data_IF_626179087569
#
_entry.id   IF_626179087569
#
_cell.length_a   1.000
_cell.length_b   1.000
_cell.length_c   1.000
_cell.angle_alpha   90.00
_cell.angle_beta   90.00
_cell.angle_gamma   90.00
#
_symmetry.space_group_name_H-M   'P 1'
#
loop_
_entity.id
_entity.type
_entity.pdbx_description
1 polymer ?
#
# COMPACT_ATOMS: atom_id res chain seq x y z
N UNK A 1 -14.28 -1.34 -27.83
CA UNK A 1 -14.70 -0.80 -26.55
C UNK A 1 -14.79 -2.10 -26.16
N UNK A 2 -13.94 -1.94 -25.12
CA UNK A 2 -13.91 -3.02 -23.74
C UNK A 2 -14.19 -2.30 -22.30
N UNK A 3 -14.65 -3.15 -21.96
CA UNK A 3 -15.14 -2.69 -20.27
C UNK A 3 -15.09 -3.97 -19.14
N UNK A 4 -14.31 -3.21 -18.29
CA UNK A 4 -13.78 -3.50 -17.03
C UNK A 4 -14.71 -3.35 -15.56
N UNK A 5 -15.42 -4.44 -15.09
CA UNK A 5 -16.04 -3.85 -13.54
C UNK A 5 -14.88 -4.90 -12.20
N UNK A 6 -14.85 -4.14 -11.69
CA UNK A 6 -14.17 -4.48 -10.06
C UNK A 6 -15.00 -4.27 -9.15
N UNK A 7 -15.47 -5.19 -8.46
CA UNK A 7 -16.03 -5.19 -6.83
C UNK A 7 -14.80 -5.63 -5.94
N UNK A 8 -14.99 -5.37 -4.90
CA UNK A 8 -14.06 -5.85 -3.54
C UNK A 8 -14.93 -5.36 -2.35
N UNK A 9 -14.58 -6.48 -1.40
CA UNK A 9 -15.03 -6.32 0.04
C UNK A 9 -13.64 -6.55 1.24
N UNK A 10 -13.64 -5.78 1.98
CA UNK A 10 -11.99 -6.14 3.14
C UNK A 10 -12.34 -4.67 3.71
N UNK A 11 -12.44 -4.57 4.96
CA UNK A 11 -11.99 -3.34 5.95
C UNK A 11 -11.36 -3.90 6.96
N UNK A 12 -11.18 -5.19 7.85
CA UNK A 12 -10.07 -5.83 8.47
C UNK A 12 -9.68 -7.10 8.32
N UNK A 13 -8.22 -7.45 9.31
CA UNK A 13 -7.74 -8.20 8.87
C UNK A 13 -7.40 -8.12 7.48
N UNK A 14 -6.26 -7.48 6.80
CA UNK A 14 -6.23 -6.77 6.00
C UNK A 14 -4.68 -6.49 6.05
N UNK A 15 -4.02 -7.71 5.52
CA UNK A 15 -2.34 -7.57 5.37
C UNK A 15 -2.16 -8.87 4.03
N UNK A 16 -2.43 -8.52 2.76
CA UNK A 16 -2.70 -9.46 1.92
C UNK A 16 -1.00 -9.77 1.27
N UNK A 17 -0.79 -11.31 1.91
CA UNK A 17 -0.23 -12.19 1.38
C UNK A 17 -0.85 -13.10 0.72
N UNK A 18 -1.99 -12.73 0.19
CA UNK A 18 -3.65 -13.28 0.04
C UNK A 18 -4.14 -13.68 1.56
N UNK A 19 -4.94 -12.47 2.19
CA UNK A 19 -5.77 -12.70 3.08
C UNK A 19 -6.30 -11.03 3.68
N UNK A 20 -7.42 -10.83 4.48
CA UNK A 20 -8.82 -11.15 3.72
C UNK A 20 -9.23 -9.73 3.02
N UNK A 21 -9.70 -10.26 1.55
CA UNK A 21 -10.13 -9.19 0.97
C UNK A 21 -10.80 -9.90 -0.49
N UNK A 22 -11.78 -10.02 -0.75
CA UNK A 22 -12.85 -10.52 -1.93
C UNK A 22 -12.93 -9.68 -2.98
N UNK A 23 -12.41 -9.71 -4.01
CA UNK A 23 -12.22 -8.63 -5.13
C UNK A 23 -12.79 -9.97 -6.44
N UNK A 24 -13.79 -9.60 -7.11
CA UNK A 24 -14.22 -9.90 -8.29
C UNK A 24 -14.03 -8.73 -9.36
N UNK A 25 -13.46 -9.40 -10.31
CA UNK A 25 -13.63 -8.51 -11.45
C UNK A 25 -13.86 -9.46 -12.57
N UNK A 26 -14.51 -8.37 -13.60
CA UNK A 26 -15.72 -9.47 -15.11
C UNK A 26 -15.38 -7.78 -16.21
N UNK A 27 -14.31 -8.71 -17.34
CA UNK A 27 -13.75 -8.68 -18.35
C UNK A 27 -14.79 -8.68 -19.42
N UNK A 28 -14.86 -7.82 -20.55
CA UNK A 28 -15.82 -8.56 -21.51
C UNK A 28 -15.22 -8.63 -22.60
N UNK A 29 -13.62 -8.69 -23.07
CA UNK A 29 -12.54 -9.14 -24.04
C UNK A 29 -12.83 -10.55 -23.96
N UNK A 30 -12.12 -11.24 -25.38
CA UNK A 30 -11.61 -12.71 -25.77
C UNK A 30 -10.36 -12.28 -25.52
N UNK A 31 -9.51 -12.95 -24.47
CA UNK A 31 -8.32 -13.10 -24.13
C UNK A 31 -8.03 -14.72 -23.96
N UNK A 32 -6.69 -15.09 -23.89
CA UNK A 32 -6.42 -16.29 -23.42
C UNK A 32 -6.03 -16.81 -21.83
N UNK A 33 -7.02 -17.71 -21.78
CA UNK A 33 -6.03 -18.23 -20.22
C UNK A 33 -5.34 -17.73 -19.31
N UNK A 34 -4.34 -18.23 -19.85
CA UNK A 34 -2.84 -17.93 -19.40
C UNK A 34 -1.98 -16.56 -19.13
N UNK A 35 -2.47 -16.07 -20.44
CA UNK A 35 -2.11 -14.65 -20.59
C UNK A 35 -2.86 -13.77 -19.47
N UNK A 36 -4.39 -13.94 -19.25
CA UNK A 36 -5.43 -13.54 -18.73
C UNK A 36 -4.77 -13.65 -17.25
N UNK A 37 -4.13 -14.94 -16.81
CA UNK A 37 -3.76 -14.99 -15.30
C UNK A 37 -2.70 -14.37 -14.87
N UNK A 38 -1.73 -14.07 -16.03
CA UNK A 38 -0.39 -13.20 -15.62
C UNK A 38 -0.66 -11.98 -15.78
N UNK A 39 -1.55 -11.52 -16.28
CA UNK A 39 -2.19 -9.94 -16.05
C UNK A 39 -2.65 -9.62 -14.99
N UNK A 40 -3.76 -10.63 -14.61
CA UNK A 40 -4.02 -10.61 -13.03
C UNK A 40 -3.04 -10.77 -12.16
N UNK A 41 -2.55 -11.65 -11.68
CA UNK A 41 -1.23 -11.50 -10.75
C UNK A 41 -0.63 -10.31 -10.44
N UNK A 42 0.37 -9.85 -11.86
CA UNK A 42 0.54 -8.48 -11.68
C UNK A 42 0.37 -6.95 -11.54
N UNK A 43 -1.34 -7.39 -11.96
CA UNK A 43 -2.44 -6.30 -11.68
C UNK A 43 -2.78 -6.23 -9.98
N UNK A 44 -2.74 -7.45 -8.79
CA UNK A 44 -3.06 -7.85 -7.74
C UNK A 44 -1.87 -7.61 -6.76
N UNK A 45 -0.62 -8.06 -7.52
CA UNK A 45 0.96 -7.88 -6.90
C UNK A 45 1.25 -6.29 -6.57
N UNK A 46 0.82 -5.11 -7.77
CA UNK A 46 0.53 -3.72 -7.92
C UNK A 46 -0.30 -3.19 -7.45
N UNK A 47 -1.54 -3.76 -6.37
CA UNK A 47 -2.55 -3.34 -5.94
C UNK A 47 -2.57 -3.78 -4.06
N UNK A 48 -3.53 -4.64 -4.23
CA UNK A 48 -4.36 -5.62 -3.14
C UNK A 48 -2.94 -6.34 -2.01
N UNK A 49 -1.76 -6.18 -2.70
CA UNK A 49 -0.62 -7.09 -2.02
C UNK A 49 0.14 -6.15 -1.82
N UNK A 50 -0.20 -4.66 -1.80
CA UNK A 50 -0.03 -3.49 -1.79
C UNK A 50 -0.25 -2.42 -0.98
N UNK A 51 -1.05 -3.21 -0.10
CA UNK A 51 -1.77 -2.52 1.23
C UNK A 51 -2.07 -3.25 2.71
N UNK A 52 -2.30 -2.73 3.57
CA UNK A 52 -2.40 -3.21 4.89
C UNK A 52 -3.02 -2.33 5.98
N UNK A 53 -3.84 -2.84 6.63
CA UNK A 53 -4.62 -2.41 7.78
C UNK A 53 -4.08 -2.68 8.95
N UNK A 54 -4.27 -3.57 9.58
CA UNK A 54 -3.50 -4.32 10.88
C UNK A 54 -2.24 -5.07 11.27
N UNK A 55 -2.11 -5.23 9.68
CA UNK A 55 -0.84 -6.56 9.84
C UNK A 55 -1.12 -7.90 9.83
N UNK A 56 -2.28 -8.20 10.03
CA UNK A 56 -2.69 -10.04 9.68
C UNK A 56 -3.56 -10.18 8.55
N UNK A 57 -2.52 -11.55 8.01
CA UNK A 57 -2.90 -11.97 7.08
C UNK A 57 -4.42 -13.34 7.41
N UNK A 58 -5.16 -12.98 7.08
CA UNK A 58 -6.18 -14.13 7.22
C UNK A 58 -6.56 -15.47 6.57
N UNK A 59 -7.41 -15.99 6.38
CA UNK A 59 -7.66 -17.31 5.79
C UNK A 59 -8.41 -17.55 4.40
N UNK A 60 -8.20 -16.54 4.03
CA UNK A 60 -9.74 -16.32 2.88
C UNK A 60 -9.83 -15.48 1.69
N UNK A 61 -8.50 -14.61 1.18
CA UNK A 61 -8.02 -13.91 0.50
C UNK A 61 -9.13 -14.41 -0.98
N UNK A 62 -9.49 -14.10 -1.90
CA UNK A 62 -9.82 -14.68 -3.03
C UNK A 62 -9.98 -13.11 -4.03
N UNK A 63 -9.06 -13.19 -5.25
CA UNK A 63 -9.55 -12.35 -6.11
C UNK A 63 -9.83 -12.94 -7.69
N UNK A 64 -11.03 -13.03 -8.14
CA UNK A 64 -11.38 -14.01 -9.36
C UNK A 64 -11.62 -12.88 -10.50
N UNK A 65 -11.01 -13.45 -11.53
CA UNK A 65 -11.15 -12.58 -12.81
C UNK A 65 -11.44 -13.45 -14.11
N UNK A 66 -12.68 -12.97 -14.41
CA UNK A 66 -13.48 -13.71 -15.20
C UNK A 66 -14.33 -12.54 -16.36
N UNK A 67 -13.84 -13.27 -17.79
CA UNK A 67 -13.54 -12.29 -19.14
C UNK A 67 -14.69 -13.81 -20.34
N UNK A 68 -15.33 -12.90 -21.01
CA UNK A 68 -16.05 -14.10 -21.27
C UNK A 68 -16.31 -12.83 -22.82
N UNK A 69 -15.30 -12.49 -23.33
CA UNK A 69 -15.20 -11.62 -25.29
C UNK A 69 -16.53 -11.35 -25.53
N UNK A 70 -17.71 -11.41 -24.73
CA UNK A 70 -18.63 -10.51 -24.82
C UNK A 70 -18.69 -8.93 -26.02
N UNK A 71 -17.26 -7.99 -25.89
CA UNK A 71 -17.24 -7.59 -26.45
C UNK A 71 -16.81 -7.85 -28.43
N UNK A 72 -16.17 -9.02 -28.43
CA UNK A 72 -16.06 -9.21 -29.77
C UNK A 72 -14.81 -8.79 -30.41
N UNK A 73 -14.20 -8.33 -29.07
CA UNK A 73 -12.62 -7.59 -28.99
C UNK A 73 -11.64 -8.98 -28.68
N UNK A 74 -11.06 -9.11 -29.54
CA UNK A 74 -9.45 -10.17 -29.07
C UNK A 74 -8.27 -9.69 -28.88
N UNK A 75 -7.83 -9.90 -27.85
CA UNK A 75 -6.32 -9.40 -27.56
C UNK A 75 -5.88 -10.07 -28.07
N UNK A 76 -4.42 -9.82 -28.69
CA UNK A 76 -3.70 -11.05 -29.48
C UNK A 76 -1.80 -10.24 -30.00
N UNK A 77 -1.22 -9.29 -29.83
CA UNK A 77 -0.14 -8.40 -29.77
C UNK A 77 -0.41 -8.24 -27.90
N UNK A 78 1.30 -8.07 -27.91
CA UNK A 78 2.02 -7.52 -26.48
C UNK A 78 1.31 -5.97 -26.38
N UNK A 79 1.04 -5.17 -27.32
CA UNK A 79 0.55 -4.02 -26.94
C UNK A 79 -0.87 -4.04 -26.35
N UNK A 80 -1.63 -4.98 -27.23
CA UNK A 80 -3.39 -5.29 -26.46
C UNK A 80 -3.90 -5.81 -25.14
N UNK A 81 -2.54 -6.60 -24.56
CA UNK A 81 -2.47 -6.98 -23.35
C UNK A 81 -1.89 -6.10 -22.99
N UNK A 82 -0.97 -5.49 -22.55
CA UNK A 82 -0.11 -4.69 -22.10
C UNK A 82 -1.69 -3.36 -21.82
N UNK A 83 -1.96 -2.84 -22.64
CA UNK A 83 -3.15 -1.79 -22.44
C UNK A 83 -4.18 -2.43 -21.69
N UNK A 84 -4.29 -3.97 -21.69
CA UNK A 84 -5.70 -4.46 -21.10
C UNK A 84 -5.28 -4.87 -19.33
N UNK A 85 -3.63 -5.32 -19.27
CA UNK A 85 -3.20 -5.71 -18.44
C UNK A 85 -3.00 -3.96 -17.06
N UNK A 86 -2.88 -2.67 -17.66
CA UNK A 86 -2.71 -1.57 -16.88
C UNK A 86 -3.93 -1.05 -17.10
N UNK A 87 -5.08 -1.39 -17.50
CA UNK A 87 -6.40 -0.91 -17.23
C UNK A 87 -6.78 -2.21 -16.05
N UNK A 88 -6.05 -2.98 -15.85
CA UNK A 88 -6.94 -4.09 -14.53
C UNK A 88 -6.35 -3.41 -13.40
N UNK A 89 -4.87 -3.42 -13.67
CA UNK A 89 -3.76 -2.74 -12.69
C UNK A 89 -4.91 -1.27 -12.16
N UNK A 90 -5.41 -0.14 -12.82
CA UNK A 90 -5.83 0.52 -12.59
C UNK A 90 -7.19 0.39 -11.64
N UNK A 91 -7.66 -0.64 -12.18
CA UNK A 91 -9.54 -0.76 -11.52
C UNK A 91 -8.76 -1.46 -9.84
N UNK A 92 -7.78 -2.41 -9.88
CA UNK A 92 -7.84 -3.51 -9.03
C UNK A 92 -6.53 -2.05 -7.58
N UNK A 93 -5.71 -1.11 -8.15
CA UNK A 93 -5.55 -0.06 -7.39
C UNK A 93 -6.40 0.97 -6.89
N UNK A 94 -7.44 1.61 -7.69
CA UNK A 94 -8.49 2.03 -6.96
C UNK A 94 -9.00 1.30 -6.23
N UNK A 95 -9.83 -0.24 -6.13
CA UNK A 95 -10.21 -0.75 -5.38
C UNK A 95 -9.35 -1.15 -3.76
N UNK A 96 -8.03 -1.72 -3.81
CA UNK A 96 -6.95 -1.60 -3.07
C UNK A 96 -6.87 -0.13 -2.54
N UNK A 97 -7.36 0.79 -2.97
CA UNK A 97 -6.99 2.09 -2.12
C UNK A 97 -8.48 1.87 -1.51
N UNK A 98 -9.76 2.16 -1.97
CA UNK A 98 -11.01 1.87 -1.53
C UNK A 98 -10.76 1.07 -0.20
N UNK A 99 -10.40 -0.37 0.15
CA UNK A 99 -10.13 -1.10 0.98
C UNK A 99 -9.48 -0.18 2.16
N UNK A 100 -8.35 0.28 1.64
CA UNK A 100 -7.76 1.15 2.81
C UNK A 100 -8.13 2.06 3.41
N UNK A 101 -9.12 3.25 2.67
CA UNK A 101 -10.18 3.82 3.01
C UNK A 101 -10.91 3.88 3.91
N UNK A 102 -12.14 2.70 3.55
CA UNK A 102 -12.46 1.81 4.70
C UNK A 102 -12.44 1.27 5.91
N UNK A 103 -11.01 1.23 5.78
CA UNK A 103 -10.77 0.57 7.02
C UNK A 103 -11.14 0.48 8.27
N UNK A 104 -11.37 -0.62 9.54
CA UNK A 104 -12.37 -0.68 10.23
C UNK A 104 -11.79 0.48 11.49
N UNK A 105 -12.51 1.18 11.66
CA UNK A 105 -11.96 2.97 12.61
C UNK A 105 -11.00 3.91 11.94
N UNK A 106 -10.03 3.03 10.59
CA UNK A 106 -9.29 3.79 10.35
C UNK A 106 -9.76 5.37 10.39
N UNK A 107 -9.03 6.50 10.14
CA UNK A 107 -9.32 8.21 9.62
C UNK A 107 -8.47 8.66 8.56
N UNK A 108 -7.26 7.88 8.44
CA UNK A 108 -5.97 8.15 7.56
C UNK A 108 -5.36 6.92 6.71
N UNK A 109 -5.14 7.46 5.60
CA UNK A 109 -3.96 6.54 4.91
C UNK A 109 -3.04 6.98 5.19
N UNK A 110 -1.66 6.74 5.08
CA UNK A 110 -0.69 6.61 5.51
C UNK A 110 0.08 5.98 4.34
N UNK A 111 1.06 6.57 2.88
CA UNK A 111 1.55 6.12 2.16
C UNK A 111 2.84 6.17 2.07
N UNK A 112 3.42 4.98 2.12
CA UNK A 112 4.74 4.36 2.41
C UNK A 112 5.78 4.20 1.58
N UNK A 113 6.01 5.21 0.90
CA UNK A 113 7.16 4.83 -0.22
C UNK A 113 8.63 4.90 0.26
N UNK A 114 9.19 3.18 -0.34
CA UNK A 114 10.39 3.27 0.18
C UNK A 114 10.86 3.33 -1.26
N UNK A 115 12.25 4.13 -1.42
CA UNK A 115 13.28 3.96 -2.51
C UNK A 115 14.48 3.96 -2.19
N UNK A 116 15.67 3.62 -3.17
CA UNK A 116 16.80 3.31 -2.90
C UNK A 116 17.38 2.04 -2.15
N UNK A 117 16.38 1.10 -2.08
CA UNK A 117 16.88 -0.02 -1.47
C UNK A 117 18.23 -0.66 -2.08
N UNK A 118 18.50 -2.10 -1.91
CA UNK A 118 19.35 -3.01 -2.73
C UNK A 118 18.62 -3.45 -3.81
N UNK A 119 17.26 -3.80 -3.34
CA UNK A 119 16.00 -4.49 -4.40
C UNK A 119 14.85 -4.72 -3.68
N UNK A 120 14.03 -4.66 -4.45
CA UNK A 120 12.35 -4.82 -4.21
C UNK A 120 11.79 -5.11 -2.92
N UNK A 121 12.26 -6.53 -2.53
CA UNK A 121 11.88 -7.09 -1.26
C UNK A 121 12.26 -6.52 -0.19
N UNK A 122 13.68 -5.91 -0.40
CA UNK A 122 14.25 -4.76 1.19
C UNK A 122 13.66 -3.99 1.14
N UNK A 123 12.91 -3.13 -0.16
CA UNK A 123 12.20 -1.93 0.07
C UNK A 123 10.78 -2.29 0.68
N UNK A 124 10.02 -3.11 0.17
CA UNK A 124 8.81 -4.37 0.81
C UNK A 124 9.01 -4.13 2.25
N UNK A 125 9.93 -4.92 2.84
CA UNK A 125 10.65 -5.23 3.92
C UNK A 125 10.57 -3.99 4.90
N UNK A 126 11.30 -2.79 4.30
CA UNK A 126 11.33 -1.86 4.73
C UNK A 126 10.08 -0.71 4.92
N UNK A 127 8.94 -0.69 3.73
CA UNK A 127 7.65 -0.26 3.73
C UNK A 127 6.71 -0.86 4.62
N UNK A 128 6.84 -2.63 4.81
CA UNK A 128 6.01 -3.29 5.77
C UNK A 128 6.54 -3.43 7.47
N UNK A 129 7.87 -2.63 7.93
CA UNK A 129 8.01 -2.76 9.17
C UNK A 129 7.30 -1.06 9.51
N UNK A 130 7.55 -0.34 8.53
CA UNK A 130 7.09 1.14 8.29
C UNK A 130 5.52 1.22 8.93
N UNK A 131 4.81 0.70 8.01
CA UNK A 131 3.38 0.74 7.61
C UNK A 131 2.29 -0.14 8.58
N UNK A 132 3.14 -1.46 9.44
CA UNK A 132 2.54 -2.16 10.32
C UNK A 132 2.94 -1.59 12.09
N UNK A 133 3.89 -0.81 11.65
CA UNK A 133 4.56 -0.09 13.08
C UNK A 133 3.29 0.61 13.81
N UNK A 134 2.64 -0.07 15.24
CA UNK A 134 2.01 0.70 16.29
C UNK A 134 1.88 1.99 16.12
N UNK A 135 3.27 2.39 16.66
CA UNK A 135 3.45 3.44 16.68
C UNK A 135 4.02 4.96 15.58
N UNK A 136 3.87 3.99 14.52
CA UNK A 136 3.89 4.94 13.59
C UNK A 136 2.44 5.24 13.00
N UNK A 137 1.67 4.11 13.19
CA UNK A 137 -0.16 4.13 13.22
C UNK A 137 -0.85 5.23 13.79
N UNK A 138 -0.45 4.82 15.16
CA UNK A 138 -0.80 5.67 16.25
C UNK A 138 -0.43 7.51 16.66
N UNK A 139 1.02 7.35 15.97
CA UNK A 139 1.74 8.92 15.94
C UNK A 139 0.58 9.46 14.45
N UNK A 140 0.31 9.07 13.18
CA UNK A 140 -0.25 9.49 12.10
C UNK A 140 -2.31 10.02 12.55
N UNK A 141 -2.54 9.11 13.22
CA UNK A 141 -3.73 9.73 13.68
C UNK A 141 -3.81 10.29 14.63
N UNK A 142 -2.93 10.62 15.77
CA UNK A 142 -2.33 12.03 16.36
C UNK A 142 -1.94 12.92 16.40
N UNK A 143 -2.13 12.83 14.88
CA UNK A 143 -1.78 13.97 14.03
C UNK A 143 0.19 14.50 13.85
N UNK A 144 0.81 13.48 14.94
CA UNK A 144 1.65 14.10 15.55
C UNK A 144 3.42 13.26 14.31
N UNK A 145 3.85 14.33 13.74
CA UNK A 145 4.96 13.68 12.76
C UNK A 145 6.43 13.19 13.08
N UNK A 146 6.15 12.11 13.76
CA UNK A 146 7.06 11.51 14.47
C UNK A 146 7.90 10.73 13.87
N UNK A 147 9.09 11.66 12.96
CA UNK A 147 9.67 10.87 12.10
C UNK A 147 10.88 10.20 13.25
N UNK A 148 11.11 9.99 14.07
CA UNK A 148 11.94 9.21 15.09
C UNK A 148 11.14 8.09 15.22
N UNK A 149 9.79 7.44 15.65
CA UNK A 149 9.22 6.42 15.60
C UNK A 149 9.06 5.34 13.81
N UNK A 150 9.48 6.48 13.03
CA UNK A 150 9.72 6.02 11.19
C UNK A 150 11.09 5.34 11.27
N UNK A 151 11.69 6.21 11.76
CA UNK A 151 13.49 6.11 11.62
C UNK A 151 13.26 4.62 12.38
N UNK A 152 13.20 4.57 13.50
CA UNK A 152 13.11 3.13 14.36
C UNK A 152 12.46 2.26 13.74
N UNK A 153 11.73 2.55 12.63
CA UNK A 153 10.59 1.17 12.24
C UNK A 153 11.63 0.73 11.05
N UNK A 154 12.17 1.74 10.18
CA UNK A 154 13.18 1.59 9.19
C UNK A 154 14.05 0.69 9.32
N UNK A 155 14.40 1.25 10.74
CA UNK A 155 15.80 0.31 11.50
C UNK A 155 16.15 -1.03 11.95
N UNK A 156 14.51 -1.64 11.70
CA UNK A 156 14.02 -2.50 11.87
C UNK A 156 13.51 -3.65 11.04
N UNK A 157 13.59 -3.05 10.36
CA UNK A 157 13.19 -3.67 8.76
C UNK A 157 13.96 -5.03 7.99
N UNK A 158 15.17 -5.00 8.32
CA UNK A 158 15.69 -6.25 7.68
C UNK A 158 16.95 -5.90 6.51
N UNK A 159 16.30 -4.59 6.07
CA UNK A 159 16.92 -4.38 4.82
C UNK A 159 18.64 -3.81 4.96
N UNK A 160 19.72 -4.35 4.32
CA UNK A 160 21.18 -3.67 4.28
C UNK A 160 20.95 -2.10 3.78
N UNK A 161 21.16 -1.12 4.40
CA UNK A 161 21.37 0.19 4.34
C UNK A 161 22.28 0.67 5.23
N UNK A 162 22.92 1.79 5.22
CA UNK A 162 24.03 2.77 6.06
C UNK A 162 23.24 3.70 6.82
N UNK A 163 22.93 4.10 7.81
CA UNK A 163 22.12 5.01 8.78
C UNK A 163 22.67 6.47 8.46
N UNK A 164 23.84 6.49 8.00
CA UNK A 164 23.92 7.90 6.90
C UNK A 164 23.39 8.08 5.43
N UNK A 165 22.39 7.17 5.21
CA UNK A 165 22.71 7.34 3.67
C UNK A 165 21.03 7.41 3.55
N UNK A 166 20.13 7.12 5.08
CA UNK A 166 18.75 7.22 4.82
C UNK A 166 18.53 8.66 5.02
N UNK A 167 17.43 8.75 4.20
CA UNK A 167 16.52 10.06 4.12
C UNK A 167 15.21 10.02 4.16
N UNK A 168 14.62 10.67 5.22
CA UNK A 168 12.89 10.99 5.47
C UNK A 168 12.50 11.81 5.19
N UNK A 169 11.09 12.09 4.57
CA UNK A 169 10.33 13.08 4.17
C UNK A 169 8.78 12.61 4.31
N UNK A 170 8.03 13.55 5.14
CA UNK A 170 6.68 13.50 5.65
C UNK A 170 6.14 14.77 4.49
N UNK A 171 5.28 14.31 3.95
CA UNK A 171 4.23 15.31 3.19
C UNK A 171 5.13 16.01 1.83
N UNK A 172 6.25 15.34 1.19
CA UNK A 172 7.52 16.00 0.70
C UNK A 172 8.44 17.08 1.42
N UNK A 173 8.27 17.18 3.34
CA UNK A 173 8.98 17.95 3.94
C UNK A 173 10.20 17.19 4.58
N UNK A 174 11.38 17.42 4.22
CA UNK A 174 12.10 16.55 4.55
C UNK A 174 12.69 16.63 5.76
N UNK A 175 12.64 15.41 6.96
CA UNK A 175 12.92 15.61 7.79
C UNK A 175 14.10 14.76 8.86
N UNK A 176 14.21 13.85 8.57
CA UNK A 176 15.67 13.25 8.31
C UNK A 176 16.65 12.88 7.61
N UNK A 177 17.69 13.27 7.66
CA UNK A 177 18.84 12.88 6.75
C UNK A 177 20.33 13.36 7.52
N UNK A 178 21.57 12.32 6.80
CA UNK A 178 22.66 12.19 6.99
C UNK A 178 22.85 11.89 8.60
N UNK A 179 22.04 10.96 8.81
CA UNK A 179 21.72 10.43 10.27
C UNK A 179 21.71 11.03 11.36
N UNK A 180 20.53 11.98 10.75
CA UNK A 180 20.30 13.26 12.18
C UNK A 180 19.10 13.77 11.65
N UNK A 181 18.36 14.02 12.32
CA UNK A 181 17.10 15.15 11.98
C UNK A 181 17.45 16.61 11.25
N UNK A 182 16.72 17.19 10.33
CA UNK A 182 16.83 18.32 10.01
C UNK A 182 16.55 19.10 10.59
N UNK A 183 17.58 20.44 10.97
CA UNK A 183 17.27 21.38 11.41
C UNK A 183 16.13 22.40 11.36
N UNK A 184 15.20 22.67 12.09
CA UNK A 184 14.12 23.35 11.48
C UNK A 184 12.67 23.65 13.07
N UNK A 185 11.82 24.48 12.95
CA UNK A 185 10.76 24.01 12.92
C UNK A 185 9.56 23.27 12.18
N UNK A 186 10.32 22.18 12.32
CA UNK A 186 9.00 21.08 11.91
C UNK A 186 8.32 20.44 11.98
N UNK A 187 7.73 20.72 12.90
CA UNK A 187 6.00 20.78 14.12
C UNK A 187 5.43 21.66 12.75
N UNK A 188 5.65 23.24 13.28
CA UNK A 188 4.75 24.16 12.29
C UNK A 188 4.48 24.19 10.85
N UNK A 189 5.78 23.47 10.18
CA UNK A 189 5.44 22.85 8.81
C UNK A 189 4.69 21.68 7.95
N UNK A 190 4.93 20.94 9.21
CA UNK A 190 4.22 19.29 8.97
C UNK A 190 2.83 19.60 9.56
N UNK A 191 2.13 20.07 10.47
CA UNK A 191 1.20 20.33 10.97
C UNK A 191 -0.04 20.45 10.02
N UNK A 192 -0.11 21.00 8.80
CA UNK A 192 -0.75 21.13 7.64
C UNK A 192 -1.11 19.96 6.72
N UNK A 193 0.02 19.08 6.67
CA UNK A 193 0.20 17.91 6.16
C UNK A 193 -0.31 16.93 6.92
N UNK A 194 -0.09 16.40 8.51
CA UNK A 194 -0.52 15.69 9.28
C UNK A 194 -2.24 15.99 9.45
N UNK A 195 -2.88 16.72 9.07
CA UNK A 195 -3.93 17.02 9.17
C UNK A 195 -5.45 16.44 7.69
N UNK A 196 -4.10 16.21 6.81
CA UNK A 196 -4.35 15.53 5.61
C UNK A 196 -5.20 14.10 6.14
N UNK A 197 -6.34 13.70 5.18
CA UNK A 197 -6.63 12.16 5.19
C UNK A 197 -5.65 11.26 4.56
N UNK A 198 -4.73 11.60 3.55
CA UNK A 198 -3.54 10.73 3.09
C UNK A 198 -2.28 11.84 3.54
N UNK A 199 -1.26 11.18 4.29
CA UNK A 199 -0.01 11.35 4.49
C UNK A 199 1.07 10.45 3.55
N UNK A 200 1.65 11.23 2.82
CA UNK A 200 2.72 10.53 1.92
C UNK A 200 3.78 10.68 3.51
N UNK A 201 5.00 9.40 3.35
CA UNK A 201 6.06 9.23 4.20
C UNK A 201 6.61 8.71 2.87
N UNK A 202 8.13 9.37 3.18
CA UNK A 202 8.98 9.09 1.29
C UNK A 202 10.19 8.69 2.59
N UNK A 203 10.68 7.73 1.80
CA UNK A 203 11.74 7.11 2.53
C UNK A 203 12.69 6.69 1.85
N UNK A 204 14.08 7.40 1.52
CA UNK A 204 15.67 6.73 0.83
C UNK A 204 16.32 5.71 1.38
N UNK A 205 16.84 4.82 1.00
CA UNK A 205 17.97 3.55 2.08
C UNK A 205 19.29 4.20 1.67
N UNK A 206 18.78 4.68 0.39
CA UNK A 206 20.52 5.20 -0.75
C UNK A 206 21.52 3.90 -0.78
N UNK A 207 21.05 2.88 -0.95
CA UNK A 207 21.87 1.36 -0.94
C UNK A 207 21.62 0.89 -2.35
N UNK A 208 20.53 1.20 -3.11
CA UNK A 208 20.70 0.28 -4.78
C UNK A 208 19.43 1.33 -5.21
N UNK A 209 18.50 0.31 -5.93
CA UNK A 209 17.70 0.70 -7.32
C UNK A 209 15.88 0.40 -6.72
N UNK A 210 15.90 -0.54 -5.30
CA UNK A 210 14.55 -1.05 -5.22
C UNK A 210 13.78 -0.12 -4.59
N UNK A 211 12.73 -0.56 -5.20
CA UNK A 211 11.49 0.44 -4.68
C UNK A 211 10.27 -0.11 -4.53
N UNK A 212 9.38 0.06 -3.69
CA UNK A 212 8.26 -0.55 -3.34
C UNK A 212 7.48 0.81 -2.41
N UNK A 213 5.81 0.64 -2.77
CA UNK A 213 4.59 2.00 -2.19
C UNK A 213 3.75 0.83 -1.59
N UNK A 214 3.49 1.19 -0.23
CA UNK A 214 2.82 0.57 0.80
C UNK A 214 1.54 1.75 1.14
N UNK A 215 0.36 1.39 1.06
CA UNK A 215 -0.83 1.83 1.49
C UNK A 215 -0.98 1.45 3.33
N UNK A 216 -1.35 2.17 4.18
CA UNK A 216 -1.20 1.52 5.28
C UNK A 216 -2.30 2.17 5.80
N UNK A 217 -3.30 2.34 7.27
CA UNK A 217 -3.96 2.79 7.69
C UNK A 217 -3.43 3.34 8.94
N UNK A 218 -4.07 4.66 9.61
CA UNK A 218 -3.66 4.62 11.11
C UNK A 218 -4.42 3.58 11.54
N UNK A 219 -4.11 4.05 13.17
CA UNK A 219 -4.20 3.07 14.05
C UNK A 219 -5.10 3.93 15.51
N UNK A 220 -6.42 3.52 15.51
CA UNK A 220 -7.51 4.69 16.47
C UNK A 220 -8.01 3.81 17.41
N UNK A 221 -8.69 4.39 18.32
CA UNK A 221 -9.84 3.94 19.74
C UNK A 221 -10.64 3.30 19.01
N UNK A 222 -11.38 3.17 17.29
CA UNK A 222 -12.43 2.77 17.03
C UNK A 222 -12.07 1.48 16.46
N UNK A 223 -10.45 1.15 15.95
CA UNK A 223 -10.64 -0.03 15.32
C UNK A 223 -10.58 -0.73 16.54
N UNK A 224 -10.02 -0.68 18.00
CA UNK A 224 -9.86 -1.47 19.37
C UNK A 224 -10.99 -1.71 19.51
N UNK A 225 -12.07 -0.83 19.71
CA UNK A 225 -13.58 -1.05 20.04
C UNK A 225 -14.39 -1.62 18.98
N UNK A 226 -14.51 -1.71 17.53
CA UNK A 226 -15.17 -2.95 16.56
C UNK A 226 -14.40 -4.06 17.10
N UNK A 227 -13.49 -4.19 17.43
CA UNK A 227 -12.48 -5.61 17.28
C UNK A 227 -12.44 -6.42 18.59
N UNK A 228 -12.51 -5.46 19.75
CA UNK A 228 -12.77 -5.70 21.03
C UNK A 228 -14.13 -5.71 21.39
N UNK A 229 -15.55 -5.17 21.15
CA UNK A 229 -16.71 -5.71 21.53
C UNK A 229 -17.15 -6.66 20.55
N UNK A 230 -16.95 -6.85 18.80
CA UNK A 230 -17.20 -7.73 18.42
C UNK A 230 -18.33 -8.85 18.43
N UNK A 231 -17.71 -9.63 19.72
CA UNK A 231 -18.70 -11.02 19.62
C UNK A 231 -19.19 -10.72 21.51
N UNK A 232 -19.67 -9.55 21.73
CA UNK A 232 -20.30 -8.93 22.79
C UNK A 232 -22.01 -9.05 22.85
#
# INVERSE_FOLDING_TARGET
>A
EVRLLGMAKGAGMICPNMATMLCFVSCDAQVEPAAWQELLSLAVDASFNAVTVDGDTSTNDCVLALANGASGVSMHSEDELEALGEALKEVLQALAYMVVEDAEGGTKIIRVHVTGAEDNMQAEACARAVGHSPLVKTAMFGRDANWGRIVAAVGRSGADFKPQDVTVAIGGIQVFAQGQPVPGDLDSLLAPHMRRSEIAVDIDLGAGNGEYLLLASDLTYDYVKINGDYRS
#
